data_IF_470017719437
#
_entry.id   IF_470017719437
#
_cell.length_a   1.000
_cell.length_b   1.000
_cell.length_c   1.000
_cell.angle_alpha   90.00
_cell.angle_beta   90.00
_cell.angle_gamma   90.00
#
_symmetry.space_group_name_H-M   'P 1'
#
loop_
_entity.id
_entity.type
_entity.pdbx_description
1 polymer ?
#
# COMPACT_ATOMS: atom_id res chain seq x y z
N UNK A 1 2.71 4.19 31.79
CA UNK A 1 1.47 4.11 31.26
C UNK A 1 1.02 4.94 30.21
N UNK A 2 1.46 6.31 30.55
CA UNK A 2 1.22 7.28 28.81
C UNK A 2 2.34 7.02 28.26
N UNK A 3 3.72 6.37 28.78
CA UNK A 3 5.05 6.90 27.89
C UNK A 3 4.44 5.62 26.62
N UNK A 4 3.64 4.46 27.03
CA UNK A 4 3.45 3.03 26.46
C UNK A 4 2.70 3.53 24.91
N UNK A 5 1.20 4.56 25.22
CA UNK A 5 1.00 4.61 24.13
C UNK A 5 1.03 6.02 23.24
N UNK A 6 2.13 6.52 23.56
CA UNK A 6 3.06 7.23 22.75
C UNK A 6 3.71 6.58 21.86
N UNK A 7 3.88 5.05 21.87
CA UNK A 7 5.01 4.79 20.80
C UNK A 7 3.83 3.62 20.09
N UNK A 8 2.58 3.57 20.40
CA UNK A 8 1.88 2.92 20.14
C UNK A 8 0.96 3.44 19.02
N UNK A 9 0.94 5.14 19.61
CA UNK A 9 0.25 5.91 18.85
C UNK A 9 1.71 6.62 17.28
N UNK A 10 2.70 6.19 17.57
CA UNK A 10 3.38 6.90 16.79
C UNK A 10 4.29 6.07 15.49
N UNK A 11 3.84 4.34 15.80
CA UNK A 11 3.78 3.28 15.42
C UNK A 11 2.51 3.27 14.31
N UNK A 12 1.60 3.82 14.74
CA UNK A 12 0.11 3.85 13.54
C UNK A 12 0.94 5.26 12.84
N UNK A 13 0.96 6.46 13.36
CA UNK A 13 1.14 7.63 12.38
C UNK A 13 1.98 7.28 11.29
N UNK A 14 3.74 6.43 11.66
CA UNK A 14 4.73 6.30 10.60
C UNK A 14 4.03 5.02 9.97
N UNK A 15 2.67 4.33 9.62
CA UNK A 15 2.28 3.18 9.09
C UNK A 15 1.11 4.36 8.19
N UNK A 16 0.50 4.78 8.50
CA UNK A 16 -0.26 5.68 7.88
C UNK A 16 0.41 6.45 6.57
N UNK A 17 1.57 7.00 7.51
CA UNK A 17 2.25 7.88 6.45
C UNK A 17 3.34 7.15 5.12
N UNK A 18 3.56 5.97 5.61
CA UNK A 18 5.05 5.44 5.10
C UNK A 18 4.12 3.86 3.94
N UNK A 19 3.77 3.68 4.29
CA UNK A 19 2.97 2.44 3.85
C UNK A 19 1.31 2.56 3.31
N UNK A 20 0.18 3.54 3.63
CA UNK A 20 -0.68 3.97 3.00
C UNK A 20 -1.83 3.23 4.27
N UNK A 21 -1.48 3.11 5.34
CA UNK A 21 -3.07 2.23 6.13
C UNK A 21 -3.90 2.92 5.73
N UNK A 22 -3.73 4.25 5.63
CA UNK A 22 -5.08 4.84 5.92
C UNK A 22 -5.57 5.44 4.51
N UNK A 23 -5.14 4.39 3.33
CA UNK A 23 -5.45 4.60 1.98
C UNK A 23 -5.92 3.36 0.88
N UNK A 24 -7.03 3.16 1.91
CA UNK A 24 -7.38 2.08 1.07
C UNK A 24 -8.99 2.71 0.71
N UNK A 25 -9.06 2.19 -0.61
CA UNK A 25 -10.24 2.05 -1.61
C UNK A 25 -11.50 1.53 -1.04
N UNK A 26 -11.13 -0.06 -0.82
CA UNK A 26 -12.02 -0.94 -0.43
C UNK A 26 -13.11 -0.97 -0.02
N UNK A 27 -14.08 -1.61 0.36
CA UNK A 27 -15.42 -1.82 0.83
C UNK A 27 -15.66 -2.75 1.13
N UNK A 28 -15.30 -3.91 1.28
CA UNK A 28 -15.32 -5.09 1.62
C UNK A 28 -14.33 -5.35 2.97
N UNK A 29 -14.77 -6.53 4.00
CA UNK A 29 -14.67 -6.63 5.29
C UNK A 29 -13.12 -7.55 4.49
N UNK A 30 -13.27 -8.54 3.50
CA UNK A 30 -11.91 -9.20 3.62
C UNK A 30 -10.60 -8.79 2.66
N UNK A 31 -11.55 -7.38 1.99
CA UNK A 31 -10.43 -6.56 1.04
C UNK A 31 -9.48 -5.54 1.96
N UNK A 32 -10.40 -5.11 3.43
CA UNK A 32 -9.83 -4.27 3.75
C UNK A 32 -8.75 -4.99 4.60
N UNK A 33 -9.12 -6.86 5.35
CA UNK A 33 -8.15 -7.25 5.77
C UNK A 33 -6.92 -7.74 5.19
N UNK A 34 -6.95 -7.99 3.74
CA UNK A 34 -5.59 -8.12 3.22
C UNK A 34 -5.25 -7.00 3.05
N UNK A 35 -5.77 -5.76 2.72
CA UNK A 35 -4.61 -4.47 3.44
C UNK A 35 -4.23 -4.01 4.03
N UNK A 36 -4.61 -4.04 5.06
CA UNK A 36 -4.00 -4.63 6.71
C UNK A 36 -2.86 -5.24 6.74
N UNK A 37 -3.24 -6.78 5.97
CA UNK A 37 -1.78 -7.20 6.16
C UNK A 37 -0.77 -7.09 5.31
N UNK A 38 -0.93 -6.60 4.19
CA UNK A 38 0.25 -5.99 3.76
C UNK A 38 0.77 -4.81 3.95
N UNK A 39 0.23 -3.74 4.90
CA UNK A 39 0.32 -2.89 5.46
C UNK A 39 1.61 -3.31 6.73
N UNK A 40 1.22 -4.36 6.88
CA UNK A 40 1.86 -4.83 8.70
C UNK A 40 2.88 -5.41 7.71
N UNK A 41 2.96 -6.06 7.03
CA UNK A 41 4.11 -6.72 6.40
C UNK A 41 5.11 -5.48 5.95
N UNK A 42 4.45 -4.61 5.31
CA UNK A 42 5.90 -3.70 4.90
C UNK A 42 6.06 -2.91 5.85
N UNK A 43 5.27 -2.43 6.96
CA UNK A 43 5.92 -1.90 7.94
C UNK A 43 7.31 -2.75 9.16
N UNK A 44 6.28 -4.36 8.96
CA UNK A 44 7.59 -5.29 9.58
C UNK A 44 9.03 -4.87 8.86
N UNK A 45 9.29 -5.08 6.99
CA UNK A 45 10.30 -4.88 6.49
C UNK A 45 11.02 -3.72 6.47
N UNK A 46 10.23 -2.40 6.52
CA UNK A 46 11.15 -1.10 6.60
C UNK A 46 11.62 -1.54 8.08
N UNK A 47 11.32 -1.81 9.09
CA UNK A 47 11.67 -1.66 10.74
C UNK A 47 12.72 -2.52 10.35
N UNK A 48 13.03 -3.95 9.75
CA UNK A 48 13.79 -4.37 9.85
C UNK A 48 15.42 -3.89 8.93
N UNK A 49 14.91 -3.55 7.66
CA UNK A 49 15.82 -3.00 7.32
C UNK A 49 16.38 -1.47 7.71
N UNK A 50 15.85 -0.68 9.09
CA UNK A 50 16.41 0.23 9.62
C UNK A 50 17.03 -0.21 11.10
N UNK A 51 16.65 -1.46 11.69
CA UNK A 51 17.63 -1.99 12.53
C UNK A 51 18.80 -2.44 11.32
N UNK A 52 18.75 -2.93 10.71
CA UNK A 52 19.72 -3.33 9.77
C UNK A 52 21.11 -2.07 9.66
N UNK A 53 20.29 -0.95 8.96
CA UNK A 53 21.17 0.15 8.58
C UNK A 53 21.19 1.33 9.67
N UNK A 54 20.82 0.43 11.14
CA UNK A 54 21.58 1.51 12.42
C UNK A 54 22.91 0.71 12.56
N UNK A 55 22.89 -0.39 12.12
CA UNK A 55 24.37 -0.72 12.46
C UNK A 55 25.42 0.20 11.89
N UNK A 56 25.24 0.55 10.60
CA UNK A 56 25.71 1.59 9.87
C UNK A 56 26.17 2.62 10.54
N UNK A 57 24.92 3.73 10.62
CA UNK A 57 24.29 4.92 10.98
C UNK A 57 23.46 4.58 11.73
N UNK A 58 23.71 5.19 13.14
CA UNK A 58 22.62 4.90 14.10
C UNK A 58 21.78 6.04 14.30
N UNK A 59 21.72 7.23 13.84
CA UNK A 59 21.07 8.07 13.50
C UNK A 59 19.83 8.28 12.04
N UNK A 60 19.72 6.64 11.54
CA UNK A 60 18.88 6.92 10.66
C UNK A 60 17.22 6.65 11.18
N UNK A 61 16.53 7.22 10.05
CA UNK A 61 14.92 7.09 10.23
C UNK A 61 14.06 6.37 9.27
N UNK A 62 13.15 5.90 9.83
CA UNK A 62 12.05 4.93 9.03
C UNK A 62 11.94 5.41 7.78
N UNK A 63 11.76 6.98 7.68
CA UNK A 63 11.53 7.86 6.40
C UNK A 63 13.12 7.70 5.41
N UNK A 64 13.94 7.94 6.31
CA UNK A 64 15.24 7.56 5.17
C UNK A 64 15.13 6.05 4.48
N UNK A 65 14.89 5.33 4.97
CA UNK A 65 14.81 3.90 4.77
C UNK A 65 13.59 4.01 3.36
N UNK A 66 12.67 4.44 3.53
CA UNK A 66 12.10 4.64 2.42
C UNK A 66 11.98 5.48 1.02
N UNK A 67 12.82 6.65 1.86
CA UNK A 67 13.87 7.89 0.63
C UNK A 67 14.57 6.52 0.00
N UNK A 68 15.48 5.28 0.40
CA UNK A 68 16.32 5.24 -0.36
C UNK A 68 16.01 4.05 -0.83
N UNK A 69 15.04 3.27 -0.59
CA UNK A 69 14.44 2.29 -0.99
C UNK A 69 13.69 2.84 -2.38
N UNK A 70 12.93 4.41 -2.48
CA UNK A 70 12.26 4.77 -3.79
C UNK A 70 13.40 5.34 -4.50
N UNK A 71 14.35 5.61 -4.10
CA UNK A 71 15.67 6.00 -5.22
C UNK A 71 16.05 4.36 -5.73
N UNK A 72 16.43 3.47 -5.21
CA UNK A 72 16.96 1.80 -5.55
C UNK A 72 15.75 1.33 -6.46
N UNK A 73 14.55 1.34 -6.31
CA UNK A 73 13.30 1.05 -7.10
C UNK A 73 13.28 2.18 -8.17
N UNK A 74 13.50 1.43 -9.32
CA UNK A 74 13.71 2.29 -11.01
C UNK A 74 12.45 3.10 -11.09
N UNK A 75 12.25 4.14 -11.38
CA UNK A 75 10.69 4.23 -11.94
C UNK A 75 10.28 3.48 -12.77
N UNK A 76 9.40 3.46 -13.28
CA UNK A 76 8.39 2.56 -14.29
C UNK A 76 8.68 3.58 -15.54
N UNK A 77 9.56 3.61 -16.58
CA UNK A 77 9.95 4.04 -17.81
C UNK A 77 8.67 3.96 -18.58
N UNK A 78 7.46 5.23 -18.53
CA UNK A 78 6.75 5.20 -19.57
C UNK A 78 6.80 6.24 -20.56
N UNK A 79 6.55 5.33 -21.70
CA UNK A 79 6.22 5.88 -23.52
C UNK A 79 4.83 6.24 -23.54
N UNK A 80 4.75 7.20 -24.26
CA UNK A 80 3.16 7.31 -25.00
C UNK A 80 2.60 6.43 -24.70
N UNK A 81 2.94 5.35 -25.91
CA UNK A 81 2.19 3.91 -26.34
C UNK A 81 1.88 3.37 -25.11
N UNK A 82 2.78 3.40 -24.19
CA UNK A 82 2.68 2.56 -22.75
C UNK A 82 1.31 3.27 -21.67
N UNK A 83 1.56 4.12 -21.86
CA UNK A 83 0.42 5.08 -21.10
C UNK A 83 -0.86 4.86 -21.71
N UNK A 84 -1.11 5.18 -23.47
CA UNK A 84 -2.51 4.76 -23.87
C UNK A 84 -2.90 3.34 -23.63
N UNK A 85 -1.64 2.41 -23.78
CA UNK A 85 -2.34 1.14 -23.14
C UNK A 85 -2.89 0.76 -22.26
N UNK A 86 -2.05 1.24 -20.84
CA UNK A 86 -2.77 0.85 -19.70
C UNK A 86 -4.28 2.40 -19.63
N UNK A 87 -4.70 3.13 -20.12
CA UNK A 87 -5.89 4.09 -20.14
C UNK A 87 -6.76 3.27 -20.87
N UNK A 88 -6.49 2.23 -21.65
CA UNK A 88 -7.16 1.17 -22.47
C UNK A 88 -7.66 0.10 -21.67
N UNK A 89 -6.81 -0.35 -21.16
CA UNK A 89 -6.82 -1.62 -20.33
C UNK A 89 -7.96 -1.60 -18.81
N UNK A 90 -7.32 0.16 -18.94
CA UNK A 90 -8.11 0.55 -17.25
C UNK A 90 -9.18 0.68 -17.86
N UNK A 91 -10.01 1.26 -18.74
CA UNK A 91 -11.27 1.36 -19.53
C UNK A 91 -12.13 -0.40 -19.43
N UNK A 92 -11.30 -1.28 -20.20
CA UNK A 92 -11.50 -2.51 -20.46
C UNK A 92 -12.17 -3.25 -18.51
N UNK A 93 -11.08 -3.19 -18.21
CA UNK A 93 -11.38 -3.33 -16.24
C UNK A 93 -12.68 -2.88 -15.85
N UNK A 94 -12.83 -1.32 -16.09
CA UNK A 94 -14.01 -0.61 -15.49
C UNK A 94 -15.33 -1.18 -16.10
N UNK A 95 -15.35 -1.93 -17.05
CA UNK A 95 -16.69 -2.69 -18.19
C UNK A 95 -16.99 -3.88 -17.78
N UNK A 96 -15.64 -4.18 -17.63
CA UNK A 96 -16.02 -5.43 -16.96
C UNK A 96 -16.13 -5.80 -15.39
N UNK A 97 -15.69 -5.04 -14.74
CA UNK A 97 -16.23 -4.61 -13.19
C UNK A 97 -18.14 -4.44 -13.33
N UNK A 98 -18.23 -3.40 -14.44
CA UNK A 98 -19.83 -3.09 -14.42
C UNK A 98 -20.84 -4.63 -14.62
N UNK A 99 -20.27 -5.53 -15.83
CA UNK A 99 -20.52 -6.45 -16.43
C UNK A 99 -20.78 -7.50 -14.90
N UNK A 100 -19.41 -8.26 -14.61
CA UNK A 100 -19.74 -8.53 -13.28
C UNK A 100 -20.69 -8.16 -12.37
N UNK A 101 -20.48 -7.30 -11.98
CA UNK A 101 -21.88 -6.91 -10.97
C UNK A 101 -23.26 -7.16 -11.24
N UNK A 102 -23.20 -6.87 -12.27
CA UNK A 102 -24.91 -7.02 -13.11
C UNK A 102 -25.45 -8.27 -13.37
N UNK A 103 -24.32 -9.09 -13.50
CA UNK A 103 -24.94 -10.93 -13.58
C UNK A 103 -24.62 -10.74 -12.19
N UNK A 104 -23.84 -10.52 -10.98
CA UNK A 104 -24.34 -11.06 -9.96
C UNK A 104 -25.43 -10.39 -9.33
N UNK A 105 -26.43 -9.43 -9.82
CA UNK A 105 -27.41 -8.78 -9.47
C UNK A 105 -28.73 -9.64 -10.07
N UNK A 106 -28.56 -10.33 -10.95
CA UNK A 106 -29.38 -10.82 -12.06
C UNK A 106 -29.65 -12.29 -11.42
N UNK A 107 -28.45 -12.88 -10.53
CA UNK A 107 -28.72 -14.27 -9.89
C UNK A 107 -28.87 -14.07 -8.94
N UNK A 108 -29.25 -13.37 -8.23
CA UNK A 108 -29.58 -13.11 -6.80
C UNK A 108 -31.46 -12.96 -6.36
N UNK A 109 -32.05 -12.52 -7.80
CA UNK A 109 -33.31 -12.62 -8.30
C UNK A 109 -34.31 -13.89 -8.87
N UNK A 110 -33.31 -14.49 -9.21
CA UNK A 110 -33.61 -15.87 -9.90
C UNK A 110 -33.56 -16.71 -8.63
#
# INVERSE_FOLDING_TARGET
>A
MQSDRFWIERSFQDANKLAGMNEYQVRNWNAWHHHMALVLLAMLWITQELIQARSVRKKLTMHDIVRIIKCLIPPKVQDALSVARTIMMNEMNRRNSRKCKMKRKNRALT
#
